data_IF_186575820298
#
_entry.id   IF_186575820298
#
_cell.length_a   1.000
_cell.length_b   1.000
_cell.length_c   1.000
_cell.angle_alpha   90.00
_cell.angle_beta   90.00
_cell.angle_gamma   90.00
#
_symmetry.space_group_name_H-M   'P 1'
#
loop_
_entity.id
_entity.type
_entity.pdbx_description
1 polymer ?
#
# COMPACT_ATOMS: atom_id res chain seq x y z
N UNK A 1 18.73 11.33 25.71
CA UNK A 1 19.94 11.99 24.49
C UNK A 1 19.91 10.44 24.10
N UNK A 2 19.47 10.03 23.07
CA UNK A 2 20.09 8.95 22.84
C UNK A 2 20.70 9.24 21.45
N UNK A 3 22.09 7.98 21.59
CA UNK A 3 23.12 8.28 21.04
C UNK A 3 22.55 7.60 19.73
N UNK A 4 22.23 8.08 18.58
CA UNK A 4 22.01 7.41 17.07
C UNK A 4 23.59 7.18 16.47
N UNK A 5 24.10 5.71 16.60
CA UNK A 5 25.65 5.74 16.25
C UNK A 5 25.90 5.90 14.92
N UNK A 6 26.18 6.62 14.19
CA UNK A 6 26.93 6.74 12.81
C UNK A 6 27.02 5.76 12.07
N UNK A 7 26.74 4.32 12.36
CA UNK A 7 26.72 3.29 11.43
C UNK A 7 25.22 2.25 11.05
N UNK A 8 24.90 2.40 10.23
CA UNK A 8 23.36 2.34 10.25
C UNK A 8 23.17 0.18 10.57
N UNK A 9 22.09 0.09 11.15
CA UNK A 9 21.41 -1.18 10.99
C UNK A 9 22.15 -2.11 11.33
N UNK A 10 23.35 -3.04 11.73
CA UNK A 10 23.52 -4.54 11.72
C UNK A 10 22.76 -5.43 11.42
N UNK A 11 22.44 -5.91 10.24
CA UNK A 11 21.54 -7.32 9.95
C UNK A 11 20.99 -6.87 8.33
N UNK A 12 21.66 -5.65 7.65
CA UNK A 12 21.05 -5.58 6.24
C UNK A 12 21.68 -5.50 5.63
N UNK A 13 22.24 -6.54 4.64
CA UNK A 13 22.94 -7.12 3.64
C UNK A 13 23.57 -6.04 2.83
N UNK A 14 24.25 -5.14 2.86
CA UNK A 14 24.89 -3.99 2.23
C UNK A 14 24.92 -3.85 0.95
N UNK A 15 24.42 -3.25 0.10
CA UNK A 15 24.81 -3.22 -1.40
C UNK A 15 26.19 -3.59 -2.09
N UNK A 16 27.77 -3.75 -0.77
CA UNK A 16 28.40 -4.55 -1.20
C UNK A 16 28.73 -6.30 -1.31
N UNK A 17 27.96 -6.34 -0.61
CA UNK A 17 27.24 -7.99 -0.42
C UNK A 17 26.68 -8.64 -1.72
N UNK A 18 26.19 -7.85 -2.81
CA UNK A 18 25.20 -8.59 -3.48
C UNK A 18 26.30 -9.17 -5.04
N UNK A 19 25.71 -10.70 -5.45
CA UNK A 19 26.28 -11.24 -6.57
C UNK A 19 25.84 -10.15 -7.96
N UNK A 20 26.72 -10.60 -9.15
CA UNK A 20 26.39 -9.83 -10.01
C UNK A 20 25.32 -9.53 -10.29
N UNK A 21 24.25 -10.91 -10.21
CA UNK A 21 22.94 -10.84 -10.58
C UNK A 21 22.34 -10.38 -9.97
N UNK A 22 22.40 -9.93 -8.52
CA UNK A 22 21.62 -9.37 -7.88
C UNK A 22 21.52 -7.77 -8.21
N UNK A 23 22.60 -7.27 -8.73
CA UNK A 23 23.33 -5.82 -8.89
C UNK A 23 22.35 -5.84 -10.42
N UNK A 24 22.37 -6.41 -11.53
CA UNK A 24 21.90 -6.23 -12.43
C UNK A 24 20.13 -6.08 -11.92
N UNK A 25 19.76 -7.32 -11.50
CA UNK A 25 18.28 -7.38 -11.07
C UNK A 25 17.90 -6.13 -10.57
N UNK A 26 18.67 -5.75 -9.51
CA UNK A 26 18.17 -4.26 -9.18
C UNK A 26 18.16 -3.26 -9.91
N UNK A 27 18.88 -2.84 -10.51
CA UNK A 27 19.08 -2.18 -11.62
C UNK A 27 17.40 -1.73 -12.79
N UNK A 28 16.76 -2.92 -12.95
CA UNK A 28 15.39 -3.29 -13.43
C UNK A 28 14.67 -2.83 -11.96
N UNK A 29 14.75 -3.42 -10.75
CA UNK A 29 13.97 -2.92 -9.84
C UNK A 29 14.13 -1.58 -9.71
N UNK A 30 14.77 -0.52 -9.75
CA UNK A 30 14.79 0.49 -9.18
C UNK A 30 14.00 1.44 -10.06
N UNK A 31 12.69 0.86 -10.90
CA UNK A 31 11.92 1.37 -11.79
C UNK A 31 10.27 1.87 -11.33
N UNK A 32 10.36 0.33 -9.85
CA UNK A 32 9.12 0.17 -8.83
C UNK A 32 9.76 0.46 -7.46
N UNK A 33 11.11 0.94 -7.02
CA UNK A 33 11.61 0.79 -5.58
C UNK A 33 12.56 2.11 -5.66
N UNK A 34 12.28 3.18 -4.61
CA UNK A 34 13.27 4.41 -4.68
C UNK A 34 14.29 3.77 -4.06
N UNK A 35 14.89 2.42 -3.46
CA UNK A 35 16.33 2.68 -3.49
C UNK A 35 16.37 1.64 -1.67
N UNK A 36 17.77 1.65 -0.79
CA UNK A 36 18.07 0.93 -0.02
C UNK A 36 17.20 1.41 1.23
N UNK A 37 17.38 3.05 1.55
CA UNK A 37 17.71 3.62 2.47
C UNK A 37 16.07 4.56 2.66
N UNK A 38 15.93 5.11 3.77
CA UNK A 38 14.76 6.27 4.12
C UNK A 38 15.16 7.34 3.77
N UNK A 39 16.54 7.76 3.17
CA UNK A 39 16.84 8.87 2.95
C UNK A 39 16.74 8.97 1.13
N UNK A 40 16.79 7.96 0.36
CA UNK A 40 15.80 7.36 -0.99
C UNK A 40 14.79 7.46 -1.47
N UNK A 41 13.97 6.97 -0.01
CA UNK A 41 12.47 7.27 0.00
C UNK A 41 12.03 8.60 0.24
N UNK A 42 12.62 9.13 0.92
CA UNK A 42 12.45 10.58 1.43
C UNK A 42 12.72 11.87 0.13
N UNK A 43 13.80 11.09 -0.66
CA UNK A 43 13.98 12.06 -1.76
C UNK A 43 13.28 12.09 -2.99
N UNK A 44 12.46 10.53 -2.98
CA UNK A 44 11.35 10.34 -4.59
C UNK A 44 10.20 10.54 -3.97
N UNK A 45 9.89 10.61 -2.78
CA UNK A 45 8.73 11.31 -1.97
C UNK A 45 8.83 13.04 -2.21
N UNK A 46 9.39 13.81 -2.26
CA UNK A 46 9.26 15.07 -2.46
C UNK A 46 9.59 15.20 -4.20
N UNK A 47 10.09 14.49 -5.00
CA UNK A 47 10.22 14.64 -6.23
C UNK A 47 8.31 14.28 -7.05
N UNK A 48 7.95 13.14 -6.19
CA UNK A 48 6.35 12.86 -6.38
C UNK A 48 5.47 13.80 -5.97
N UNK A 49 5.74 14.92 -4.59
CA UNK A 49 5.19 15.94 -4.38
C UNK A 49 5.49 16.90 -5.38
N UNK A 50 6.46 17.07 -6.10
CA UNK A 50 6.83 17.95 -7.16
C UNK A 50 5.94 17.62 -8.42
N UNK A 51 5.40 16.54 -8.43
CA UNK A 51 4.50 16.63 -9.62
C UNK A 51 3.26 16.39 -9.35
N UNK A 52 3.00 16.64 -8.01
CA UNK A 52 1.42 16.86 -7.54
C UNK A 52 0.60 15.90 -7.03
N UNK A 53 1.95 14.85 -6.84
CA UNK A 53 0.82 13.50 -5.93
C UNK A 53 1.33 13.16 -5.07
N UNK A 54 0.26 12.88 -3.71
CA UNK A 54 1.26 12.55 -2.44
C UNK A 54 1.97 11.40 -2.42
N UNK A 55 2.49 11.34 -1.50
CA UNK A 55 4.02 10.32 -1.63
C UNK A 55 2.95 8.89 -0.31
N UNK A 56 3.33 7.40 -0.46
CA UNK A 56 2.75 6.85 0.25
C UNK A 56 4.33 5.77 0.14
N UNK A 57 4.99 5.80 1.72
CA UNK A 57 6.31 5.22 1.86
C UNK A 57 5.63 4.03 2.74
N UNK A 58 6.28 3.07 1.97
CA UNK A 58 6.65 1.53 2.54
C UNK A 58 8.04 0.96 2.71
N UNK A 59 8.37 0.65 4.11
CA UNK A 59 9.24 0.02 4.21
C UNK A 59 9.48 -1.82 3.98
N UNK A 60 10.44 -2.38 2.99
CA UNK A 60 9.85 -3.57 2.39
C UNK A 60 10.29 -4.37 3.09
N UNK A 61 9.53 -5.43 3.63
CA UNK A 61 9.18 -6.86 4.87
C UNK A 61 8.16 -7.18 4.70
N UNK A 62 8.36 -8.78 5.06
CA UNK A 62 7.07 -9.65 5.22
C UNK A 62 7.57 -10.25 6.65
N UNK A 63 6.56 -10.93 7.17
CA UNK A 63 6.81 -12.68 7.83
C UNK A 63 8.16 -12.08 8.77
N UNK A 64 8.40 -11.52 9.69
CA UNK A 64 9.09 -11.63 10.32
C UNK A 64 8.94 -11.80 11.63
N UNK A 65 9.59 -12.70 12.04
CA UNK A 65 8.95 -13.63 13.11
C UNK A 65 10.62 -13.02 14.59
N UNK A 66 11.76 -12.08 14.33
CA UNK A 66 12.66 -12.03 14.61
C UNK A 66 12.50 -10.42 15.63
N UNK A 67 12.34 -10.82 17.10
CA UNK A 67 12.40 -9.07 18.00
C UNK A 67 12.53 -8.24 17.37
N UNK A 68 13.90 -8.48 17.31
CA UNK A 68 15.02 -6.96 16.82
C UNK A 68 14.71 -6.66 15.28
N UNK A 69 14.51 -7.58 15.00
CA UNK A 69 14.43 -6.97 13.51
C UNK A 69 12.46 -6.01 13.45
N UNK A 70 11.81 -6.82 13.91
CA UNK A 70 10.65 -5.88 14.28
C UNK A 70 10.44 -4.58 14.93
N UNK A 71 11.11 -4.63 16.19
CA UNK A 71 11.74 -3.42 16.85
C UNK A 71 12.36 -2.25 15.77
N UNK A 72 13.21 -2.93 15.48
CA UNK A 72 14.17 -2.16 13.74
C UNK A 72 12.63 -1.47 13.09
N UNK A 73 11.99 -2.49 12.63
CA UNK A 73 11.17 -2.10 11.66
C UNK A 73 9.89 -0.74 12.58
N UNK A 74 9.21 -1.30 13.51
CA UNK A 74 8.60 -0.20 14.06
C UNK A 74 9.52 1.23 14.29
N UNK A 75 10.35 1.64 14.67
CA UNK A 75 11.30 2.51 14.60
C UNK A 75 11.88 3.47 13.48
N UNK A 76 11.73 2.49 12.38
CA UNK A 76 11.69 3.21 10.94
C UNK A 76 10.86 3.53 11.07
N UNK A 77 9.59 3.27 10.67
CA UNK A 77 8.29 4.00 11.01
C UNK A 77 7.89 4.92 11.47
N UNK A 78 8.60 4.86 12.62
CA UNK A 78 8.69 6.52 13.87
C UNK A 78 9.70 7.25 12.87
N UNK A 79 10.65 6.94 12.63
CA UNK A 79 11.33 7.73 11.78
C UNK A 79 10.95 8.56 10.33
N UNK A 80 10.50 7.93 9.46
CA UNK A 80 9.15 8.20 8.48
C UNK A 80 8.44 9.37 9.13
N UNK A 81 7.79 8.89 9.54
CA UNK A 81 6.48 9.83 9.99
C UNK A 81 7.25 10.99 10.70
N UNK A 82 8.25 11.35 11.49
CA UNK A 82 9.06 12.27 11.54
C UNK A 82 9.44 12.87 10.61
N UNK A 83 10.46 12.00 9.31
CA UNK A 83 10.72 12.80 8.46
C UNK A 83 9.36 13.20 7.29
N UNK A 84 8.78 12.94 7.08
CA UNK A 84 7.42 13.61 6.42
C UNK A 84 6.72 14.77 7.37
N UNK A 85 6.91 14.90 8.23
CA UNK A 85 6.55 15.62 8.72
C UNK A 85 8.17 17.04 8.90
N UNK A 86 8.99 17.12 9.24
CA UNK A 86 9.91 17.78 9.08
C UNK A 86 10.75 18.47 7.60
N UNK A 87 10.39 17.12 6.71
CA UNK A 87 10.65 18.19 5.35
C UNK A 87 9.58 18.42 4.66
N UNK A 88 8.21 19.12 5.51
CA UNK A 88 7.04 19.72 5.07
C UNK A 88 6.31 18.40 3.78
N UNK A 89 6.49 16.72 3.85
CA UNK A 89 6.09 16.18 2.81
C UNK A 89 4.75 16.05 2.78
N UNK A 90 4.18 16.18 1.32
CA UNK A 90 2.88 15.67 1.51
C UNK A 90 3.04 14.41 1.06
N UNK A 91 2.71 13.38 2.23
CA UNK A 91 2.59 11.96 2.18
C UNK A 91 2.42 10.88 3.74
N UNK A 92 1.93 10.20 3.84
CA UNK A 92 1.90 9.19 4.71
C UNK A 92 2.94 7.76 4.66
N UNK A 93 2.39 6.99 5.29
CA UNK A 93 3.04 5.48 5.57
C UNK A 93 2.31 4.40 5.51
N UNK A 94 2.70 3.14 4.76
CA UNK A 94 2.08 2.12 4.86
C UNK A 94 2.96 0.59 5.47
N UNK A 95 1.87 -0.08 6.25
CA UNK A 95 2.60 -1.33 7.09
C UNK A 95 2.18 -2.30 6.80
N UNK A 96 2.73 -3.52 6.77
CA UNK A 96 2.27 -4.74 6.97
C UNK A 96 2.12 -5.11 8.11
N UNK A 97 0.63 -5.97 8.64
CA UNK A 97 1.34 -6.36 9.58
C UNK A 97 2.17 -7.54 10.23
N UNK A 98 2.33 -8.17 9.18
CA UNK A 98 3.59 -9.73 9.38
C UNK A 98 4.87 -9.06 9.44
N UNK A 99 5.22 -8.10 8.88
CA UNK A 99 6.49 -7.52 9.39
C UNK A 99 6.45 -7.08 11.00
N UNK A 100 5.21 -6.28 11.63
CA UNK A 100 5.92 -5.47 12.73
C UNK A 100 4.88 -6.73 13.58
N UNK A 101 4.83 -8.06 13.50
CA UNK A 101 5.22 -9.59 14.73
C UNK A 101 3.51 -10.16 14.59
N UNK A 102 2.44 -9.71 13.64
CA UNK A 102 1.82 -10.92 13.54
C UNK A 102 1.72 -12.21 13.15
N UNK A 103 2.93 -12.61 13.21
CA UNK A 103 3.24 -14.18 12.48
C UNK A 103 3.86 -14.47 14.37
N UNK A 104 4.10 -13.41 15.01
CA UNK A 104 4.28 -14.14 17.01
C UNK A 104 3.36 -14.03 17.61
N UNK A 105 1.93 -12.73 17.49
CA UNK A 105 0.76 -12.99 18.19
C UNK A 105 0.16 -11.40 17.20
N UNK A 106 -1.16 -11.65 17.78
CA UNK A 106 -2.24 -10.20 17.52
C UNK A 106 -1.68 -9.29 18.32
N UNK A 107 -1.20 -9.48 19.76
CA UNK A 107 -1.40 -8.71 20.74
C UNK A 107 0.37 -7.88 20.69
N UNK A 108 1.18 -8.42 19.92
CA UNK A 108 2.06 -8.08 19.80
C UNK A 108 2.21 -7.12 18.37
N UNK A 109 1.73 -7.82 17.65
CA UNK A 109 1.16 -6.65 16.42
C UNK A 109 0.31 -5.49 16.96
N UNK A 110 -0.78 -5.61 17.26
CA UNK A 110 -1.23 -4.63 17.91
C UNK A 110 -0.50 -3.98 18.55
N UNK A 111 0.06 -4.18 19.73
CA UNK A 111 1.35 -3.40 20.44
C UNK A 111 1.92 -2.65 19.80
N UNK A 112 2.27 -3.07 18.50
CA UNK A 112 4.23 -2.14 17.46
C UNK A 112 2.67 -0.86 17.01
N UNK A 113 1.35 -1.40 16.20
CA UNK A 113 0.67 -0.80 15.75
C UNK A 113 0.48 0.30 16.37
N UNK A 114 0.26 0.08 17.80
CA UNK A 114 -0.33 1.26 18.33
C UNK A 114 0.54 2.03 18.92
N UNK A 115 1.82 1.81 18.90
CA UNK A 115 3.37 2.63 19.18
C UNK A 115 3.27 3.69 17.55
N UNK A 116 3.22 2.92 16.18
CA UNK A 116 3.66 3.81 15.21
C UNK A 116 2.00 4.61 14.89
N UNK A 117 0.67 4.26 15.41
CA UNK A 117 -0.47 5.16 15.53
C UNK A 117 -0.40 6.10 16.02
N UNK A 118 0.05 6.40 17.61
CA UNK A 118 0.80 7.15 18.06
C UNK A 118 1.08 8.12 17.89
N UNK A 119 2.76 7.87 17.03
CA UNK A 119 3.73 8.83 16.41
C UNK A 119 3.02 9.53 15.54
N UNK A 120 2.21 8.78 14.95
CA UNK A 120 1.34 9.11 13.65
C UNK A 120 0.36 10.48 13.68
N UNK A 121 -0.27 10.13 14.45
CA UNK A 121 -1.42 10.68 15.58
C UNK A 121 -0.62 11.96 15.94
N UNK A 122 0.44 12.01 17.08
CA UNK A 122 1.20 13.19 17.46
C UNK A 122 1.94 14.23 16.28
N UNK A 123 1.52 13.60 15.35
CA UNK A 123 2.59 14.82 13.84
C UNK A 123 1.50 15.10 13.14
N UNK A 124 0.20 14.52 13.23
CA UNK A 124 -1.06 14.79 12.23
C UNK A 124 -0.73 13.88 11.12
N UNK A 125 -0.51 12.68 10.82
CA UNK A 125 -0.17 11.90 9.74
C UNK A 125 -0.70 10.70 9.44
N UNK A 126 -1.45 10.72 8.07
CA UNK A 126 -1.90 9.09 8.06
C UNK A 126 -1.54 8.42 7.82
N UNK A 127 -1.73 6.80 8.28
CA UNK A 127 -1.16 5.54 8.40
C UNK A 127 -2.32 4.45 7.56
N UNK A 128 -1.68 3.62 6.75
CA UNK A 128 -2.57 3.01 6.38
C UNK A 128 -1.93 1.78 6.78
N UNK A 129 -2.75 0.60 6.68
CA UNK A 129 -2.67 -0.76 7.07
C UNK A 129 -2.92 -2.00 5.61
N UNK A 130 -1.62 -2.49 5.28
CA UNK A 130 -1.79 -3.04 4.40
C UNK A 130 -2.01 -4.00 4.42
N UNK A 131 -3.07 -4.67 3.80
CA UNK A 131 -3.44 -6.57 3.80
C UNK A 131 -2.67 -7.19 3.11
N UNK A 132 -2.39 -8.83 3.94
CA UNK A 132 -1.70 -9.67 2.99
C UNK A 132 -2.32 -11.02 3.01
N UNK A 133 -1.89 -12.01 3.38
CA UNK A 133 -2.22 -13.48 3.04
C UNK A 133 -3.76 -13.68 3.49
N UNK A 134 -4.56 -14.28 3.07
CA UNK A 134 -6.19 -14.55 3.84
C UNK A 134 -6.25 -14.94 4.95
N UNK A 135 -5.03 -15.75 5.41
CA UNK A 135 -4.86 -16.06 7.05
C UNK A 135 -5.44 -14.98 7.94
N UNK A 136 -4.95 -14.04 7.83
CA UNK A 136 -3.94 -12.80 8.49
C UNK A 136 -5.43 -11.84 7.96
N UNK A 137 -6.47 -11.63 7.38
CA UNK A 137 -7.61 -11.12 6.97
C UNK A 137 -8.01 -10.21 8.25
N UNK A 138 -8.67 -11.29 8.99
CA UNK A 138 -9.36 -11.31 10.49
C UNK A 138 -8.92 -10.82 11.39
N UNK A 139 -7.51 -11.21 11.69
CA UNK A 139 -6.48 -10.13 12.54
C UNK A 139 -6.23 -8.64 12.05
N UNK A 140 -6.01 -8.71 11.20
CA UNK A 140 -5.49 -7.46 10.30
C UNK A 140 -6.99 -6.34 10.61
N UNK A 141 -8.17 -7.20 10.51
CA UNK A 141 -9.22 -6.16 10.32
C UNK A 141 -9.30 -5.48 11.90
N UNK A 142 -9.47 -6.83 12.98
CA UNK A 142 -9.70 -6.43 14.16
C UNK A 142 -8.74 -5.78 14.94
N UNK A 143 -7.12 -5.20 14.52
CA UNK A 143 -6.34 -4.92 15.02
C UNK A 143 -6.53 -3.20 14.21
N UNK A 144 -6.79 -3.20 13.06
CA UNK A 144 -7.32 -1.55 12.20
C UNK A 144 -8.59 -1.48 13.45
N UNK A 145 -9.80 -2.12 13.28
CA UNK A 145 -10.84 -1.86 14.40
C UNK A 145 -10.46 -0.84 15.42
N UNK A 146 -9.49 -2.04 15.97
CA UNK A 146 -8.69 -1.52 17.36
C UNK A 146 -8.21 0.00 17.38
N UNK A 147 -7.69 0.01 16.36
CA UNK A 147 -6.97 1.63 15.92
C UNK A 147 -7.76 2.52 15.71
N UNK A 148 -8.51 2.31 14.90
CA UNK A 148 -9.94 3.13 14.62
C UNK A 148 -10.53 4.05 15.90
N UNK A 149 -10.42 3.33 17.07
CA UNK A 149 -11.31 3.84 17.85
C UNK A 149 -10.61 5.24 18.47
N UNK A 150 -8.84 5.66 18.55
CA UNK A 150 -7.79 6.17 19.33
C UNK A 150 -7.59 7.02 17.88
N UNK A 151 -7.54 6.91 16.58
CA UNK A 151 -7.15 7.41 15.56
C UNK A 151 -7.79 7.57 14.39
N UNK A 152 -9.00 8.45 14.07
CA UNK A 152 -9.24 8.14 12.48
C UNK A 152 -8.75 8.28 10.83
N UNK A 153 -7.40 8.94 11.71
CA UNK A 153 -6.89 8.89 9.95
C UNK A 153 -5.65 7.96 10.12
N UNK A 154 -6.85 6.69 10.23
CA UNK A 154 -5.64 5.26 9.91
C UNK A 154 -6.78 4.44 8.64
N UNK A 155 -6.20 3.68 7.67
CA UNK A 155 -6.99 3.32 6.58
C UNK A 155 -6.39 1.98 7.22
N UNK A 156 -7.18 0.98 6.05
CA UNK A 156 -7.23 -0.62 5.91
C UNK A 156 -6.68 -0.99 4.55
N UNK A 157 -6.38 -1.35 4.11
CA UNK A 157 -6.80 -2.53 2.60
C UNK A 157 -7.69 -3.29 2.34
N UNK A 158 -8.12 -3.69 1.25
CA UNK A 158 -8.83 -4.24 1.32
C UNK A 158 -8.79 -5.24 -0.21
N UNK A 159 -8.88 -6.50 -0.35
CA UNK A 159 -8.81 -7.21 -1.42
C UNK A 159 -9.71 -7.58 -1.89
N UNK A 160 -10.22 -7.19 -3.44
CA UNK A 160 -11.41 -7.92 -4.32
C UNK A 160 -11.66 -9.26 -4.58
N UNK A 161 -9.98 -9.36 -4.66
CA UNK A 161 -9.86 -11.07 -5.11
C UNK A 161 -10.68 -12.49 -4.58
N UNK A 162 -10.88 -12.15 -3.13
CA UNK A 162 -11.16 -12.41 -1.87
C UNK A 162 -12.58 -12.23 -1.84
N UNK A 163 -13.13 -13.76 -1.58
CA UNK A 163 -14.70 -13.74 -1.23
C UNK A 163 -15.74 -13.41 -0.42
N UNK A 164 -14.61 -12.94 0.76
CA UNK A 164 -15.18 -12.42 2.30
C UNK A 164 -15.17 -11.07 1.63
N UNK A 165 -14.88 -10.67 1.09
CA UNK A 165 -14.47 -8.93 1.01
C UNK A 165 -16.07 -8.34 0.83
N UNK A 166 -17.34 -8.95 0.14
CA UNK A 166 -18.17 -8.07 0.32
C UNK A 166 -18.83 -7.78 1.52
N UNK A 167 -18.25 -9.06 2.63
CA UNK A 167 -18.94 -8.83 3.95
C UNK A 167 -17.87 -7.81 4.72
N UNK A 168 -16.80 -8.09 4.47
CA UNK A 168 -15.50 -7.71 5.17
C UNK A 168 -15.79 -6.04 5.27
N UNK A 169 -15.96 -5.39 3.93
CA UNK A 169 -16.53 -3.96 3.57
C UNK A 169 -17.67 -3.53 4.19
N UNK A 170 -18.99 -4.02 4.35
CA UNK A 170 -20.02 -3.83 4.73
C UNK A 170 -19.87 -3.31 6.42
N UNK A 171 -18.77 -4.24 6.82
CA UNK A 171 -18.40 -3.94 8.69
C UNK A 171 -17.53 -2.93 8.49
N UNK A 172 -16.84 -2.96 7.52
CA UNK A 172 -15.65 -1.70 7.83
C UNK A 172 -16.54 -0.47 7.18
N UNK A 173 -17.60 -0.11 6.64
CA UNK A 173 -17.87 0.90 6.40
C UNK A 173 -19.24 1.22 7.45
N UNK A 174 -20.00 0.00 8.24
CA UNK A 174 -20.50 0.66 9.68
C UNK A 174 -19.91 1.02 10.56
N UNK A 175 -18.58 0.88 10.56
CA UNK A 175 -17.41 1.37 11.61
C UNK A 175 -16.77 2.85 11.46
N UNK A 176 -17.27 3.35 10.09
CA UNK A 176 -16.34 4.37 9.66
C UNK A 176 -15.14 4.18 9.04
N UNK A 177 -14.60 3.23 8.48
CA UNK A 177 -13.57 2.98 7.88
C UNK A 177 -13.17 3.75 6.73
N UNK A 178 -12.07 4.27 6.73
CA UNK A 178 -11.30 4.78 5.52
C UNK A 178 -10.34 3.41 4.79
N UNK A 179 -10.77 2.70 3.43
CA UNK A 179 -10.46 1.82 2.84
C UNK A 179 -9.63 1.85 1.25
N UNK A 180 -8.70 1.29 1.32
CA UNK A 180 -7.71 1.11 0.03
C UNK A 180 -8.59 -0.08 -0.31
N UNK A 181 -9.33 -0.10 -1.71
CA UNK A 181 -9.29 -1.26 -2.63
C UNK A 181 -8.44 -1.49 -3.32
N UNK A 182 -7.90 -2.84 -3.28
CA UNK A 182 -6.68 -3.18 -4.02
C UNK A 182 -7.29 -4.57 -4.77
N UNK A 183 -6.85 -5.28 -6.12
CA UNK A 183 -7.28 -6.70 -6.42
C UNK A 183 -6.68 -7.33 -5.52
N UNK A 184 -5.06 -7.76 -5.21
CA UNK A 184 -5.10 -8.93 -4.36
C UNK A 184 -3.59 -9.20 -5.13
N UNK A 185 -2.81 -9.71 -4.30
CA UNK A 185 -1.39 -10.18 -4.63
C UNK A 185 -1.21 -11.21 -4.47
N UNK A 186 -1.44 -11.74 -3.73
CA UNK A 186 -0.92 -13.50 -2.47
C UNK A 186 -1.46 -14.34 -3.70
N UNK A 187 -1.39 -15.37 -3.47
CA UNK A 187 -1.33 -16.72 -4.40
C UNK A 187 -2.60 -17.47 -3.03
N UNK A 188 -3.74 -17.48 -2.97
CA UNK A 188 -4.72 -18.07 -2.16
C UNK A 188 -5.73 -19.20 -3.02
N UNK A 189 -6.00 -20.25 -2.40
CA UNK A 189 -6.88 -21.33 -2.63
C UNK A 189 -8.31 -20.68 -3.47
N UNK A 190 -8.96 -21.43 -3.79
CA UNK A 190 -9.92 -21.31 -5.12
C UNK A 190 -11.31 -21.62 -3.76
N UNK A 191 -11.15 -21.80 -3.06
CA UNK A 191 -12.44 -21.51 -1.44
C UNK A 191 -12.34 -20.06 -0.74
N UNK A 192 -11.03 -19.39 -1.13
CA UNK A 192 -11.12 -18.18 -0.52
C UNK A 192 -11.29 -17.50 -1.30
N UNK A 193 -10.68 -17.28 -2.82
CA UNK A 193 -11.12 -16.18 -3.54
C UNK A 193 -10.98 -16.88 -4.87
N UNK A 194 -11.17 -15.76 -5.21
CA UNK A 194 -11.49 -15.57 -7.13
C UNK A 194 -10.59 -15.84 -8.06
N UNK A 195 -10.13 -17.17 -8.72
CA UNK A 195 -9.13 -17.22 -9.70
C UNK A 195 -9.04 -16.45 -10.85
N UNK A 196 -10.30 -16.35 -11.47
CA UNK A 196 -10.10 -15.70 -12.83
C UNK A 196 -10.38 -13.86 -12.77
N UNK A 197 -9.42 -13.54 -14.10
CA UNK A 197 -9.52 -11.70 -13.98
C UNK A 197 -10.80 -11.37 -13.88
N UNK A 198 -11.66 -11.96 -14.76
CA UNK A 198 -13.30 -11.78 -15.05
C UNK A 198 -13.85 -11.03 -13.66
N UNK A 199 -13.62 -12.63 -12.76
CA UNK A 199 -14.60 -12.61 -11.51
C UNK A 199 -14.07 -11.36 -10.38
N UNK A 200 -12.75 -11.67 -10.54
CA UNK A 200 -11.64 -10.28 -9.66
C UNK A 200 -11.78 -8.72 -10.33
N UNK A 201 -12.13 -8.55 -11.08
CA UNK A 201 -12.64 -7.06 -11.48
C UNK A 201 -14.20 -6.88 -11.34
N UNK A 202 -14.93 -8.06 -11.60
CA UNK A 202 -16.23 -8.22 -11.53
C UNK A 202 -16.53 -7.49 -10.03
N UNK A 203 -15.79 -8.00 -9.36
CA UNK A 203 -16.29 -7.78 -7.53
C UNK A 203 -15.54 -6.54 -7.00
N UNK A 204 -14.59 -6.44 -8.11
CA UNK A 204 -13.41 -4.71 -7.71
C UNK A 204 -14.79 -4.14 -8.07
N UNK A 205 -15.81 -4.00 -8.96
CA UNK A 205 -16.45 -2.95 -9.49
C UNK A 205 -17.60 -2.96 -8.40
N UNK A 206 -18.05 -3.83 -7.93
CA UNK A 206 -18.63 -4.04 -7.05
C UNK A 206 -18.64 -3.39 -5.83
N UNK A 207 -17.85 -4.00 -5.67
CA UNK A 207 -16.47 -2.73 -3.95
C UNK A 207 -16.51 -1.83 -4.42
N UNK A 208 -16.05 -1.06 -5.26
CA UNK A 208 -15.96 0.48 -5.68
C UNK A 208 -17.01 1.21 -5.58
N UNK A 209 -18.48 0.72 -6.29
CA UNK A 209 -19.75 1.19 -6.50
C UNK A 209 -19.94 1.24 -5.27
N UNK A 210 -19.82 0.33 -3.92
CA UNK A 210 -20.24 0.12 -2.54
C UNK A 210 -19.33 1.34 -1.94
N UNK A 211 -18.44 1.20 -2.04
CA UNK A 211 -17.51 2.27 -1.38
C UNK A 211 -17.84 4.42 -2.07
N UNK A 212 -18.21 4.18 -3.27
CA UNK A 212 -18.94 5.44 -3.81
C UNK A 212 -20.19 5.37 -3.20
N UNK A 213 -21.36 4.43 -2.91
CA UNK A 213 -22.50 5.11 -2.76
C UNK A 213 -22.63 4.88 -0.65
N UNK A 214 -21.65 4.39 -0.29
CA UNK A 214 -21.77 4.30 1.32
C UNK A 214 -20.68 5.45 1.71
N UNK A 215 -19.75 6.30 1.10
CA UNK A 215 -18.88 7.58 1.46
C UNK A 215 -19.64 8.33 2.56
N UNK A 216 -19.27 9.33 3.33
CA UNK A 216 -19.84 10.40 4.29
C UNK A 216 -18.59 11.35 4.04
N UNK A 217 -18.63 12.11 4.38
CA UNK A 217 -17.72 13.47 4.95
C UNK A 217 -16.68 13.09 5.86
N UNK A 218 -16.88 12.13 6.39
CA UNK A 218 -16.19 11.55 7.60
C UNK A 218 -14.78 10.60 7.29
N UNK A 219 -15.13 10.00 5.88
CA UNK A 219 -14.23 8.75 5.83
C UNK A 219 -13.64 9.10 4.50
N UNK A 220 -12.43 8.76 3.71
CA UNK A 220 -12.14 8.55 2.80
C UNK A 220 -11.92 7.24 2.10
N UNK A 221 -11.86 7.03 0.81
CA UNK A 221 -11.26 5.76 0.11
C UNK A 221 -10.20 6.08 -0.80
N UNK A 222 -9.36 4.86 -1.19
CA UNK A 222 -8.07 4.80 -2.15
C UNK A 222 -9.18 4.01 -3.34
N UNK A 223 -9.24 4.00 -4.26
CA UNK A 223 -8.78 3.11 -5.72
C UNK A 223 -7.17 2.60 -6.39
N UNK A 224 -6.84 1.90 -5.48
CA UNK A 224 -5.63 1.25 -5.87
C UNK A 224 -5.54 0.11 -6.72
N UNK A 225 -5.32 0.73 -8.69
CA UNK A 225 -5.53 -0.17 -9.68
C UNK A 225 -4.47 0.70 -10.47
N UNK A 226 -4.11 -0.40 -11.43
CA UNK A 226 -3.73 0.49 -12.77
C UNK A 226 -4.35 -0.09 -13.82
N UNK A 227 -5.64 -0.40 -13.90
CA UNK A 227 -6.48 -1.15 -14.60
C UNK A 227 -7.11 -0.11 -14.86
N UNK A 228 -6.79 0.68 -16.54
CA UNK A 228 -7.28 1.90 -17.26
C UNK A 228 -9.23 1.28 -16.84
N UNK A 229 -9.77 0.60 -17.41
CA UNK A 229 -11.61 0.38 -17.33
C UNK A 229 -12.11 0.69 -15.70
N UNK A 230 -10.69 -0.10 -15.25
CA UNK A 230 -11.73 0.22 -13.72
C UNK A 230 -10.95 2.09 -13.13
N UNK A 231 -9.98 2.21 -13.81
CA UNK A 231 -9.81 3.68 -13.24
C UNK A 231 -10.94 4.35 -13.68
N UNK A 232 -11.32 4.38 -15.38
CA UNK A 232 -12.16 4.70 -16.08
C UNK A 232 -13.81 4.82 -15.25
N UNK A 233 -14.16 3.39 -14.94
CA UNK A 233 -14.98 3.31 -14.41
C UNK A 233 -15.27 4.58 -12.64
N UNK A 234 -14.53 4.36 -12.10
CA UNK A 234 -14.13 5.36 -10.83
C UNK A 234 -14.62 6.27 -10.83
N UNK A 235 -13.71 6.74 -12.06
CA UNK A 235 -14.10 8.25 -12.78
C UNK A 235 -15.59 8.33 -12.95
N UNK A 236 -16.03 7.86 -13.41
CA UNK A 236 -17.64 7.91 -13.75
C UNK A 236 -18.53 7.94 -12.46
N UNK A 237 -18.04 6.74 -11.73
CA UNK A 237 -18.98 7.08 -10.66
C UNK A 237 -18.95 7.95 -9.37
N UNK A 238 -17.57 8.36 -9.50
CA UNK A 238 -17.24 10.05 -9.02
C UNK A 238 -18.18 11.12 -8.90
N UNK A 239 -18.29 11.38 -10.69
CA UNK A 239 -19.09 12.46 -11.25
C UNK A 239 -21.27 12.64 -10.73
N UNK A 240 -20.90 10.80 -10.75
CA UNK A 240 -22.61 10.83 -9.92
C UNK A 240 -22.30 11.10 -8.25
N UNK A 241 -20.91 10.16 -7.33
CA UNK A 241 -21.43 10.22 -6.05
C UNK A 241 -20.38 11.35 -5.40
N UNK A 242 -19.41 12.34 -6.02
CA UNK A 242 -18.44 12.60 -5.28
C UNK A 242 -17.91 13.95 -6.20
N UNK A 243 -18.94 15.43 -6.36
CA UNK A 243 -18.55 16.16 -7.54
C UNK A 243 -17.29 16.69 -7.62
N UNK A 244 -17.21 16.87 -5.70
CA UNK A 244 -15.91 17.88 -5.47
C UNK A 244 -14.87 16.46 -5.68
N UNK A 245 -14.41 15.29 -5.97
CA UNK A 245 -13.56 14.77 -5.56
C UNK A 245 -12.83 14.62 -4.53
N UNK A 246 -13.66 14.81 -3.51
CA UNK A 246 -12.64 14.87 -2.28
C UNK A 246 -12.42 14.27 -1.25
N UNK A 247 -13.43 13.06 -1.47
CA UNK A 247 -13.57 11.84 -0.47
C UNK A 247 -12.61 10.32 -1.04
N UNK A 248 -12.19 10.87 -1.93
CA UNK A 248 -11.68 9.23 -2.51
C UNK A 248 -10.14 9.41 -3.32
N UNK A 249 -9.07 8.99 -3.57
CA UNK A 249 -8.02 9.32 -4.34
C UNK A 249 -7.66 7.91 -4.63
N UNK A 250 -6.72 8.22 -5.63
CA UNK A 250 -6.29 6.76 -6.42
C UNK A 250 -4.45 7.03 -5.85
N UNK A 251 -4.77 5.19 -5.93
CA UNK A 251 -3.44 4.77 -5.41
C UNK A 251 -2.58 4.21 -6.39
N UNK A 252 -1.35 4.52 -6.84
CA UNK A 252 -0.62 4.19 -7.74
C UNK A 252 0.67 3.99 -7.47
N UNK A 253 1.36 2.36 -8.03
CA UNK A 253 2.76 2.33 -7.47
C UNK A 253 3.80 2.95 -8.23
N UNK A 254 5.17 3.25 -7.80
CA UNK A 254 5.91 4.24 -8.38
C UNK A 254 6.43 3.17 -9.25
N UNK A 255 6.63 4.05 -10.30
CA UNK A 255 7.33 3.34 -11.70
C UNK A 255 6.31 2.27 -13.02
N UNK A 256 4.71 2.65 -12.02
CA UNK A 256 3.90 1.43 -13.04
C UNK A 256 3.17 2.88 -13.59
N UNK A 257 2.42 2.74 -14.52
CA UNK A 257 1.69 3.56 -15.36
C UNK A 257 2.05 5.54 -15.11
N UNK A 258 2.73 5.96 -15.69
CA UNK A 258 3.30 7.41 -15.05
C UNK A 258 2.41 8.48 -15.92
N UNK A 259 2.31 8.15 -17.36
CA UNK A 259 1.07 8.34 -18.39
C UNK A 259 -0.48 8.74 -17.42
N UNK A 260 -0.98 7.50 -16.90
CA UNK A 260 -2.14 7.53 -16.49
C UNK A 260 -1.89 8.59 -15.17
N UNK A 261 -1.15 7.97 -14.27
CA UNK A 261 -0.64 9.16 -12.73
C UNK A 261 -1.12 10.36 -13.35
N UNK A 262 -0.38 10.78 -14.75
CA UNK A 262 0.04 12.44 -14.48
C UNK A 262 -1.49 12.57 -15.63
N UNK A 263 -1.90 11.95 -16.04
CA UNK A 263 -3.53 12.40 -16.70
C UNK A 263 -4.08 12.40 -15.47
N UNK A 264 -4.55 11.66 -14.02
CA UNK A 264 -5.21 11.72 -13.25
C UNK A 264 -4.96 13.33 -12.32
N UNK A 265 -3.74 13.44 -12.63
CA UNK A 265 -3.24 14.96 -11.65
C UNK A 265 -3.86 15.68 -12.73
N UNK A 266 -3.54 16.14 -14.30
CA UNK A 266 -3.80 16.94 -15.03
C UNK A 266 -5.46 17.34 -14.82
N UNK A 267 -6.26 16.26 -14.53
CA UNK A 267 -7.94 16.06 -14.55
C UNK A 267 -7.91 16.45 -13.16
N UNK A 268 -7.12 17.17 -12.34
CA UNK A 268 -7.26 17.45 -10.76
C UNK A 268 -8.11 16.65 -9.71
N UNK A 269 -7.69 15.01 -10.05
CA UNK A 269 -7.70 13.93 -9.09
C UNK A 269 -6.93 13.88 -8.13
N UNK A 270 -7.11 13.00 -6.84
CA UNK A 270 -6.03 13.34 -5.97
C UNK A 270 -5.43 11.42 -5.93
N UNK A 271 -4.13 11.70 -6.09
CA UNK A 271 -3.19 10.50 -6.66
C UNK A 271 -1.80 10.88 -5.68
N UNK A 272 -1.84 9.34 -5.18
CA UNK A 272 -0.87 8.72 -4.41
C UNK A 272 -0.06 8.23 -4.85
N UNK A 273 1.32 8.08 -4.85
CA UNK A 273 2.40 7.02 -5.10
C UNK A 273 2.54 6.17 -4.35
N UNK A 274 2.69 4.98 -4.52
CA UNK A 274 3.04 3.77 -3.37
C UNK A 274 4.24 3.93 -3.80
N UNK A 275 5.40 4.26 -2.77
CA UNK A 275 6.98 4.07 -3.04
C UNK A 275 7.75 3.10 -1.98
N UNK A 276 7.90 2.28 -2.50
CA UNK A 276 8.54 0.68 -1.75
C UNK A 276 10.20 1.13 -1.71
N UNK A 277 10.85 1.13 -0.67
CA UNK A 277 12.18 0.66 -0.34
C UNK A 277 12.86 -0.23 0.56
N UNK A 278 14.04 -0.27 0.64
CA UNK A 278 14.42 -1.29 1.82
C UNK A 278 15.48 -2.38 1.10
N UNK A 279 16.15 -3.31 1.94
CA UNK A 279 17.00 -4.50 1.11
C UNK A 279 16.07 -5.96 1.09
N UNK A 280 15.16 -5.66 1.53
CA UNK A 280 13.78 -6.49 1.13
C UNK A 280 13.10 -6.50 -0.20
N UNK A 281 14.14 -6.24 -1.20
CA UNK A 281 13.02 -5.95 -2.43
C UNK A 281 12.93 -6.71 -3.57
N UNK A 282 13.76 -7.66 -3.54
CA UNK A 282 13.46 -9.16 -4.50
C UNK A 282 12.39 -9.70 -4.74
N UNK A 283 11.54 -10.10 -3.16
CA UNK A 283 10.61 -10.50 -3.37
C UNK A 283 9.58 -9.93 -3.47
N UNK A 284 10.07 -8.23 -3.59
CA UNK A 284 8.43 -7.59 -4.29
C UNK A 284 8.34 -7.77 -5.63
N UNK A 285 9.80 -7.47 -5.87
CA UNK A 285 10.41 -7.47 -7.84
C UNK A 285 9.83 -8.12 -8.25
N UNK A 286 9.78 -9.62 -8.00
CA UNK A 286 9.52 -10.87 -8.55
C UNK A 286 7.35 -10.62 -8.60
N UNK A 287 7.30 -9.94 -7.50
CA UNK A 287 5.79 -10.11 -7.50
C UNK A 287 5.31 -8.89 -8.89
N UNK A 288 5.77 -8.21 -9.02
CA UNK A 288 5.90 -6.83 -9.95
C UNK A 288 6.27 -7.62 -11.69
N UNK A 289 7.56 -8.40 -11.54
CA UNK A 289 7.99 -8.81 -13.13
C UNK A 289 6.59 -10.21 -13.45
N UNK A 290 5.82 -10.71 -12.06
CA UNK A 290 5.24 -11.94 -12.65
C UNK A 290 3.72 -11.07 -12.98
N UNK A 291 3.23 -9.87 -12.62
CA UNK A 291 1.94 -8.97 -13.48
C UNK A 291 2.36 -8.30 -14.41
N UNK A 292 3.45 -8.10 -14.98
CA UNK A 292 3.93 -7.91 -16.16
C UNK A 292 3.95 -8.62 -17.37
N UNK A 293 4.65 -10.04 -16.98
CA UNK A 293 4.31 -10.97 -17.52
C UNK A 293 2.98 -11.56 -18.51
N UNK A 294 2.06 -11.77 -16.77
CA UNK A 294 0.67 -12.22 -17.30
C UNK A 294 0.08 -11.08 -18.02
N UNK A 295 0.40 -9.59 -18.38
CA UNK A 295 -0.62 -8.78 -18.65
C UNK A 295 0.21 -8.95 -19.94
N UNK A 296 1.05 -8.84 -20.63
CA UNK A 296 2.57 -8.72 -21.86
C UNK A 296 1.81 -10.24 -22.49
N UNK A 297 1.31 -11.58 -21.95
CA UNK A 297 1.13 -12.40 -22.09
C UNK A 297 -0.79 -12.15 -23.03
N UNK A 298 -1.36 -11.44 -21.68
CA UNK A 298 -2.85 -11.51 -22.16
C UNK A 298 -2.79 -10.43 -23.82
N UNK A 299 -2.04 -9.64 -23.78
CA UNK A 299 -2.47 -9.13 -24.99
C UNK A 299 -1.34 -9.58 -25.79
N UNK A 300 -0.85 -9.68 -26.24
CA UNK A 300 0.05 -11.25 -26.99
C UNK A 300 -1.35 -12.28 -27.53
N UNK A 301 -1.91 -12.62 -26.53
CA UNK A 301 -3.66 -13.48 -26.69
C UNK A 301 -4.55 -12.77 -27.95
N UNK A 302 -4.60 -11.32 -26.95
CA UNK A 302 -5.43 -10.51 -27.72
C UNK A 302 -5.29 -10.58 -29.22
N UNK A 303 -4.13 -10.04 -29.66
CA UNK A 303 -3.48 -10.33 -31.03
C UNK A 303 -3.94 -10.97 -31.68
N UNK A 304 -3.62 -12.46 -31.45
CA UNK A 304 -3.53 -13.49 -32.28
C UNK A 304 -5.28 -14.21 -32.59
N UNK A 305 -6.22 -13.61 -31.79
CA UNK A 305 -7.59 -13.48 -31.79
C UNK A 305 -8.58 -12.71 -32.28
N UNK A 306 -7.41 -11.81 -33.16
CA UNK A 306 -7.86 -10.52 -34.10
C UNK A 306 -7.11 -10.74 -35.31
#
# INVERSE_FOLDING_TARGET
>A
MLIVSKDGYAGISHPQNYTLLERLLFRVAKKWISGYTYKDAVSTAKETNNKGMSAILNFLGEDSTDATQIEQTVNEYCLLLSLLKSNVIDGCISVKPTQIGLRISYETCLYNFKQIANKAKSLGKFMWIDIESCQFVENTIAIYLELLKDYKQTGIALQSYLKRSSSDLLHLLEEGANVRLVKGAYRESEENAFQSADKINSNFSKLMRMLFENSNSNTTFAIATHDSKLIEEAIELSKKFDDNKKHFEFQLLMGICDEIKKNLVDRKFRVSEYIPYGSHWLPYSVRRIRERKRNILLLARSLVQS
#
